data_IF_647227194487
#
_entry.id   IF_647227194487
#
_cell.length_a   1.000
_cell.length_b   1.000
_cell.length_c   1.000
_cell.angle_alpha   90.00
_cell.angle_beta   90.00
_cell.angle_gamma   90.00
#
_symmetry.space_group_name_H-M   'P 1'
#
loop_
_entity.id
_entity.type
_entity.pdbx_description
1 polymer ?
#
# COMPACT_ATOMS: atom_id res chain seq x y z
N UNK A 1 27.66 2.67 18.09
CA UNK A 1 26.31 3.70 16.52
C UNK A 1 27.60 4.47 15.78
N UNK A 2 28.55 5.51 16.16
CA UNK A 2 29.27 5.53 15.11
C UNK A 2 29.86 4.76 14.24
N UNK A 3 30.80 4.20 14.96
CA UNK A 3 31.39 2.43 13.76
C UNK A 3 30.16 2.07 12.49
N UNK A 4 28.50 1.81 12.97
CA UNK A 4 28.09 1.35 12.12
C UNK A 4 27.82 2.52 11.58
N UNK A 5 27.48 3.51 11.21
CA UNK A 5 27.18 4.98 10.16
C UNK A 5 28.11 5.20 9.35
N UNK A 6 29.93 5.35 10.19
CA UNK A 6 30.98 5.14 9.06
C UNK A 6 30.90 3.99 8.20
N UNK A 7 30.76 2.87 8.89
CA UNK A 7 30.95 1.92 7.61
C UNK A 7 29.72 1.74 6.61
N UNK A 8 28.56 2.63 6.89
CA UNK A 8 27.58 2.81 5.84
C UNK A 8 27.77 3.85 4.94
N UNK A 9 28.65 4.93 5.04
CA UNK A 9 28.72 5.85 4.21
C UNK A 9 29.63 5.63 3.64
N UNK A 10 31.15 4.54 3.81
CA UNK A 10 32.15 3.95 3.43
C UNK A 10 31.41 2.66 2.57
N UNK A 11 30.58 2.33 2.18
CA UNK A 11 29.82 1.12 1.78
C UNK A 11 29.28 1.53 0.83
N UNK A 12 28.33 2.93 0.83
CA UNK A 12 27.63 3.42 -0.33
C UNK A 12 28.38 3.86 -0.92
N UNK A 13 29.53 4.62 -0.36
CA UNK A 13 30.87 5.44 -1.56
C UNK A 13 31.36 4.43 -2.50
N UNK A 14 31.75 3.37 -1.95
CA UNK A 14 32.32 2.36 -2.39
C UNK A 14 31.33 1.73 -3.65
N UNK A 15 30.35 1.12 -3.17
CA UNK A 15 29.09 0.97 -4.31
C UNK A 15 29.05 1.56 -5.12
N UNK A 16 28.88 2.85 -4.82
CA UNK A 16 28.58 4.56 -5.79
C UNK A 16 29.56 4.32 -7.04
N UNK A 17 31.07 4.32 -6.15
CA UNK A 17 32.04 4.42 -7.09
C UNK A 17 32.60 2.96 -8.22
N UNK A 18 32.17 1.88 -7.54
CA UNK A 18 32.15 0.73 -8.62
C UNK A 18 30.85 0.77 -9.72
N UNK A 19 30.17 0.79 -9.35
CA UNK A 19 28.53 0.44 -10.05
C UNK A 19 28.28 1.51 -11.23
N UNK A 20 28.47 2.65 -10.39
CA UNK A 20 27.81 3.81 -11.20
C UNK A 20 26.35 4.27 -11.06
N UNK A 21 25.93 3.92 -9.89
CA UNK A 21 24.21 3.81 -9.81
C UNK A 21 24.27 4.29 -8.44
N UNK A 22 23.13 4.48 -7.84
CA UNK A 22 22.83 4.89 -6.55
C UNK A 22 23.00 3.24 -5.35
N UNK A 23 23.18 3.43 -4.49
CA UNK A 23 23.67 2.23 -3.34
C UNK A 23 22.07 2.13 -3.13
N UNK A 24 22.00 0.33 -3.25
CA UNK A 24 20.50 -0.56 -3.18
C UNK A 24 20.00 -0.43 -4.23
N UNK A 25 20.09 0.03 -5.17
CA UNK A 25 19.43 -0.13 -6.58
C UNK A 25 19.66 -1.57 -7.59
N UNK A 26 20.23 -2.36 -7.07
CA UNK A 26 20.71 -3.55 -7.13
C UNK A 26 21.08 -4.34 -5.78
N UNK A 27 19.99 -5.32 -5.72
CA UNK A 27 20.19 -5.98 -4.49
C UNK A 27 21.37 -7.03 -4.79
N UNK A 28 21.82 -7.93 -5.50
CA UNK A 28 22.69 -8.38 -5.48
C UNK A 28 24.38 -8.51 -5.00
N UNK A 29 24.44 -7.19 -6.05
CA UNK A 29 25.48 -6.03 -5.74
C UNK A 29 25.84 -5.02 -4.56
N UNK A 30 24.51 -5.43 -3.44
CA UNK A 30 24.79 -4.74 -2.07
C UNK A 30 24.49 -5.68 -1.02
N UNK A 31 24.79 -6.71 -1.47
CA UNK A 31 24.94 -8.14 -0.58
C UNK A 31 25.69 -8.04 0.08
N UNK A 32 27.15 -8.21 -0.56
CA UNK A 32 28.12 -8.37 0.10
C UNK A 32 28.46 -6.92 1.38
N UNK A 33 27.82 -6.14 1.27
CA UNK A 33 27.94 -4.65 2.54
C UNK A 33 26.84 -5.62 3.85
N UNK A 34 25.51 -5.49 3.03
CA UNK A 34 25.17 -6.49 4.46
C UNK A 34 25.28 -7.48 4.96
N UNK A 35 26.25 -8.07 4.12
CA UNK A 35 27.42 -9.62 5.02
C UNK A 35 28.21 -8.83 6.20
N UNK A 36 29.06 -7.98 5.16
CA UNK A 36 29.95 -7.13 6.23
C UNK A 36 29.40 -6.80 7.61
N UNK A 37 28.46 -6.18 7.27
CA UNK A 37 27.48 -4.71 8.27
C UNK A 37 27.17 -5.97 9.49
N UNK A 38 26.55 -7.32 9.07
CA UNK A 38 26.37 -8.60 9.90
C UNK A 38 27.40 -8.79 11.07
N UNK A 39 28.53 -8.98 10.27
CA UNK A 39 30.08 -9.20 10.57
C UNK A 39 29.85 -7.97 11.99
N UNK A 40 30.21 -7.09 11.41
CA UNK A 40 30.46 -6.05 12.46
C UNK A 40 29.58 -6.17 13.61
N UNK A 41 28.28 -6.51 13.34
CA UNK A 41 27.37 -6.28 14.39
C UNK A 41 26.70 -7.12 15.29
N UNK A 42 27.46 -8.79 14.83
CA UNK A 42 27.83 -9.61 15.85
C UNK A 42 29.15 -9.43 16.57
N UNK A 43 30.08 -8.79 16.14
CA UNK A 43 31.14 -8.61 16.86
C UNK A 43 30.83 -7.89 17.70
N UNK A 44 30.09 -6.93 18.03
CA UNK A 44 29.78 -5.56 18.66
C UNK A 44 28.29 -6.27 19.41
N UNK A 45 27.92 -7.15 19.45
CA UNK A 45 26.87 -7.97 20.21
C UNK A 45 27.90 -8.90 21.19
N UNK A 46 29.35 -9.30 20.60
CA UNK A 46 29.99 -10.12 21.55
C UNK A 46 30.47 -9.51 22.91
N UNK A 47 30.51 -7.70 22.11
CA UNK A 47 31.34 -7.06 23.55
C UNK A 47 30.24 -6.43 24.79
N UNK A 48 29.02 -6.66 23.78
CA UNK A 48 27.71 -6.28 24.91
C UNK A 48 26.28 -6.73 23.78
N UNK A 49 26.24 -7.74 24.86
CA UNK A 49 25.28 -9.05 24.48
C UNK A 49 23.78 -8.12 24.96
N UNK A 50 23.95 -7.37 25.74
CA UNK A 50 22.40 -6.39 26.56
C UNK A 50 22.01 -5.26 25.32
N UNK A 51 22.80 -5.21 24.43
CA UNK A 51 23.03 -3.75 23.87
C UNK A 51 21.40 -4.04 22.86
N UNK A 52 20.54 -2.91 22.70
CA UNK A 52 19.35 -3.33 21.98
C UNK A 52 19.73 -2.76 20.41
N UNK A 53 20.24 -2.02 20.41
CA UNK A 53 20.26 -1.02 19.18
C UNK A 53 21.31 -2.53 18.38
N UNK A 54 22.10 -3.32 18.91
CA UNK A 54 22.33 -3.56 18.25
C UNK A 54 22.06 -5.30 17.62
N UNK A 55 21.30 -5.19 18.71
CA UNK A 55 20.33 -6.90 18.15
C UNK A 55 18.96 -6.34 17.41
N UNK A 56 18.75 -5.32 17.75
CA UNK A 56 17.40 -4.29 16.56
C UNK A 56 17.77 -4.53 15.06
N UNK A 57 19.47 -3.59 14.83
CA UNK A 57 19.69 -3.52 13.35
C UNK A 57 20.50 -5.04 13.11
N UNK A 58 20.91 -6.09 14.21
CA UNK A 58 21.08 -7.51 13.59
C UNK A 58 19.76 -8.01 12.64
N UNK A 59 18.72 -7.57 13.30
CA UNK A 59 17.09 -8.48 13.16
C UNK A 59 17.39 -7.80 11.56
N UNK A 60 17.68 -6.64 11.38
CA UNK A 60 17.43 -5.82 10.55
C UNK A 60 17.86 -6.14 9.27
N UNK A 61 19.37 -5.95 9.07
CA UNK A 61 20.34 -6.82 8.41
C UNK A 61 20.13 -7.84 7.79
N UNK A 62 19.83 -8.95 9.04
CA UNK A 62 19.51 -10.10 8.58
C UNK A 62 18.22 -10.09 7.23
N UNK A 63 17.25 -9.21 7.66
CA UNK A 63 15.90 -8.94 6.51
C UNK A 63 16.90 -8.74 5.66
N UNK A 64 17.67 -7.92 5.34
CA UNK A 64 18.16 -7.25 3.58
C UNK A 64 18.92 -8.69 3.37
N UNK A 65 19.50 -9.41 4.56
CA UNK A 65 20.39 -10.61 3.70
C UNK A 65 19.16 -11.71 3.30
N UNK A 66 17.62 -11.66 3.33
CA UNK A 66 16.94 -12.70 2.88
C UNK A 66 16.27 -13.53 3.72
N UNK A 67 16.55 -13.52 5.05
CA UNK A 67 16.31 -14.56 6.39
C UNK A 67 14.36 -13.62 6.11
N UNK A 68 14.03 -15.08 6.47
CA UNK A 68 12.61 -15.48 6.73
C UNK A 68 12.23 -14.23 7.80
N UNK A 69 11.24 -13.29 7.82
CA UNK A 69 10.80 -12.64 8.91
C UNK A 69 10.45 -12.73 10.60
N UNK A 70 9.67 -13.87 10.65
CA UNK A 70 10.43 -15.35 11.50
C UNK A 70 11.17 -15.32 11.99
N UNK A 71 12.57 -15.62 10.91
CA UNK A 71 13.83 -15.57 11.58
C UNK A 71 14.41 -14.26 12.80
N UNK A 72 13.86 -13.27 12.11
CA UNK A 72 14.07 -12.08 12.71
C UNK A 72 13.11 -11.45 13.70
N UNK A 73 11.94 -11.63 14.05
CA UNK A 73 11.02 -11.95 15.10
C UNK A 73 11.83 -12.78 15.88
N UNK A 74 11.92 -14.33 16.07
CA UNK A 74 12.44 -15.01 16.47
C UNK A 74 13.84 -15.15 17.22
N UNK A 75 14.88 -14.21 16.82
CA UNK A 75 16.48 -13.46 16.89
C UNK A 75 15.78 -12.53 18.53
N UNK A 76 14.65 -11.30 17.89
CA UNK A 76 14.42 -10.11 19.00
C UNK A 76 13.62 -10.60 20.36
N UNK A 77 13.03 -12.17 20.24
CA UNK A 77 12.05 -12.66 21.15
C UNK A 77 13.00 -13.27 21.92
N UNK A 78 14.05 -13.77 21.50
CA UNK A 78 15.30 -14.78 22.14
C UNK A 78 15.70 -13.37 23.15
N UNK A 79 16.48 -12.30 22.07
CA UNK A 79 17.21 -11.49 22.77
C UNK A 79 16.48 -10.49 24.21
N UNK A 80 14.90 -10.70 24.17
CA UNK A 80 13.83 -10.40 24.52
C UNK A 80 13.93 -11.12 26.19
N UNK A 81 13.98 -12.31 25.94
CA UNK A 81 13.57 -13.34 26.98
C UNK A 81 15.16 -13.71 27.80
N UNK A 82 16.09 -13.58 26.88
CA UNK A 82 17.36 -13.46 27.72
C UNK A 82 17.74 -11.93 28.70
N UNK A 83 17.16 -11.15 28.38
CA UNK A 83 17.71 -9.84 28.66
C UNK A 83 16.47 -8.58 28.99
N UNK A 84 15.20 -9.45 29.76
CA UNK A 84 13.88 -8.90 30.53
C UNK A 84 14.12 -8.08 31.63
N UNK A 85 15.06 -8.53 32.19
CA UNK A 85 15.08 -8.12 33.94
C UNK A 85 16.18 -6.92 33.24
N UNK A 86 16.81 -6.79 32.67
CA UNK A 86 17.62 -5.31 32.60
C UNK A 86 17.18 -3.96 31.51
N UNK A 87 16.39 -4.67 30.77
CA UNK A 87 15.58 -3.63 29.59
C UNK A 87 14.52 -2.53 30.33
N UNK A 88 14.80 -1.48 30.08
CA UNK A 88 13.88 -0.57 30.12
C UNK A 88 12.69 -0.59 29.61
N UNK A 89 11.29 -0.01 30.17
CA UNK A 89 9.83 -0.45 29.28
C UNK A 89 9.67 0.71 28.03
N UNK A 90 10.80 1.33 27.78
CA UNK A 90 11.04 1.81 26.28
C UNK A 90 11.68 1.10 25.32
N UNK A 91 12.80 0.26 25.94
CA UNK A 91 13.56 -0.91 25.02
C UNK A 91 12.91 -2.04 24.42
N UNK A 92 11.83 -2.46 25.98
CA UNK A 92 11.05 -3.39 25.57
C UNK A 92 9.76 -3.08 24.51
N UNK A 93 9.46 -1.72 24.59
CA UNK A 93 8.54 -1.63 23.71
C UNK A 93 8.96 -0.68 21.99
N UNK A 94 10.25 -0.99 22.57
CA UNK A 94 10.92 -0.81 20.53
C UNK A 94 11.06 -2.00 20.47
N UNK A 95 11.52 -2.76 20.94
CA UNK A 95 11.73 -4.42 20.66
C UNK A 95 10.18 -5.27 20.15
N UNK A 96 9.15 -4.69 21.05
CA UNK A 96 7.50 -5.52 20.33
C UNK A 96 7.50 -4.67 19.17
N UNK A 97 7.30 -3.85 18.40
CA UNK A 97 7.17 -2.93 17.94
C UNK A 97 8.03 -3.21 16.90
N UNK A 98 9.04 -4.19 16.56
CA UNK A 98 9.87 -4.48 15.94
C UNK A 98 9.68 -6.26 15.31
N UNK A 99 9.12 -6.87 16.41
CA UNK A 99 8.65 -8.05 16.28
C UNK A 99 7.36 -7.75 15.64
N UNK A 100 6.30 -7.16 15.95
CA UNK A 100 5.02 -6.70 15.46
C UNK A 100 5.03 -6.08 13.83
N UNK A 101 6.68 -5.91 13.29
CA UNK A 101 6.82 -5.25 11.95
C UNK A 101 7.25 -6.80 11.38
N UNK A 102 7.92 -7.36 11.95
CA UNK A 102 8.35 -8.87 11.53
C UNK A 102 6.93 -10.17 11.48
N UNK A 103 5.73 -9.76 12.51
CA UNK A 103 5.00 -10.84 12.33
C UNK A 103 4.23 -10.80 11.16
N UNK A 104 4.15 -9.13 10.86
CA UNK A 104 3.03 -8.47 10.14
C UNK A 104 1.70 -8.63 10.41
N UNK A 105 0.42 -8.37 9.81
CA UNK A 105 -0.78 -8.20 9.73
C UNK A 105 -1.47 -9.80 10.26
N UNK A 106 -1.00 -11.14 10.45
CA UNK A 106 -1.72 -12.49 10.57
C UNK A 106 -2.31 -12.13 11.76
N UNK A 107 -3.16 -13.03 11.95
CA UNK A 107 -4.27 -13.25 12.65
C UNK A 107 -3.42 -12.79 14.44
N UNK A 108 -1.80 -12.98 14.69
CA UNK A 108 -1.37 -13.14 16.07
C UNK A 108 -1.16 -11.16 16.00
N UNK A 109 -0.92 -10.64 15.24
CA UNK A 109 -1.19 -9.10 15.29
C UNK A 109 -3.09 -8.49 15.17
N UNK A 110 -2.51 -7.55 16.17
CA UNK A 110 -1.47 -6.85 17.02
C UNK A 110 -0.69 -7.06 17.94
N UNK A 111 -0.69 -8.22 18.51
CA UNK A 111 -0.72 -8.52 20.03
C UNK A 111 0.82 -7.73 20.51
N UNK A 112 1.92 -8.05 19.75
CA UNK A 112 3.30 -7.13 20.32
C UNK A 112 3.15 -5.56 20.01
N UNK A 113 2.78 -5.20 18.98
CA UNK A 113 2.49 -3.43 19.03
C UNK A 113 1.16 -3.20 20.20
N UNK A 114 0.06 -3.70 20.87
CA UNK A 114 -0.39 -3.81 21.99
C UNK A 114 0.41 -4.06 23.34
N UNK A 115 0.94 -4.58 23.35
CA UNK A 115 1.94 -5.29 24.55
C UNK A 115 2.76 -3.74 24.07
N UNK A 116 3.79 -3.22 22.88
CA UNK A 116 4.34 -1.91 23.28
C UNK A 116 3.51 -0.79 23.47
N UNK A 117 2.23 -0.47 22.97
CA UNK A 117 1.32 0.59 23.30
C UNK A 117 1.10 0.74 24.97
N UNK A 118 0.85 -0.76 25.59
CA UNK A 118 0.69 -1.04 27.04
C UNK A 118 1.87 -0.35 27.93
N UNK A 119 2.99 -0.48 27.53
CA UNK A 119 4.49 0.46 27.81
C UNK A 119 4.25 1.64 27.40
N UNK A 120 3.33 2.33 27.03
CA UNK A 120 3.32 4.13 26.72
C UNK A 120 4.46 4.04 25.68
N UNK A 121 4.65 3.44 24.77
CA UNK A 121 5.61 3.53 23.81
C UNK A 121 6.09 4.91 22.90
N UNK A 122 6.95 4.98 23.23
CA UNK A 122 7.29 6.82 22.80
C UNK A 122 7.65 7.01 20.92
N UNK A 123 7.21 5.51 20.68
CA UNK A 123 7.86 5.75 19.28
C UNK A 123 6.59 5.98 18.57
N UNK A 124 6.39 6.65 17.03
CA UNK A 124 5.56 6.88 16.12
C UNK A 124 5.22 5.53 15.53
N UNK A 125 5.88 4.49 15.22
CA UNK A 125 5.83 3.73 14.40
C UNK A 125 5.20 2.83 14.91
N UNK A 126 4.50 2.23 16.26
CA UNK A 126 3.94 1.77 17.06
C UNK A 126 2.39 1.73 17.27
N UNK A 127 2.37 3.02 16.38
CA UNK A 127 0.94 3.37 16.68
C UNK A 127 0.63 4.06 15.15
N UNK A 128 1.81 4.12 14.39
CA UNK A 128 1.32 3.83 13.03
C UNK A 128 1.14 2.56 12.37
N UNK A 129 2.01 1.02 12.91
CA UNK A 129 1.36 -0.15 13.12
C UNK A 129 0.19 -0.40 13.38
N UNK A 130 -0.22 -0.24 14.46
CA UNK A 130 -1.56 0.00 14.66
C UNK A 130 -2.57 0.50 14.25
N UNK A 131 -1.90 1.25 13.73
CA UNK A 131 -3.13 2.37 12.45
C UNK A 131 -3.12 1.58 11.24
N UNK A 132 -2.37 1.00 11.00
CA UNK A 132 -2.40 0.15 9.26
C UNK A 132 -2.91 -1.25 9.61
N UNK A 133 -3.09 -1.71 10.55
CA UNK A 133 -4.01 -2.88 10.87
C UNK A 133 -4.78 -2.83 11.26
N UNK A 134 -5.78 -1.59 11.43
CA UNK A 134 -6.70 -1.51 11.98
C UNK A 134 -7.62 -1.00 10.78
N UNK A 135 -6.69 -0.40 9.92
CA UNK A 135 -7.21 0.13 8.60
C UNK A 135 -7.22 -0.89 7.42
N UNK A 136 -6.33 -1.92 7.88
CA UNK A 136 -6.41 -3.37 6.86
C UNK A 136 -8.08 -3.81 7.11
N UNK A 137 -8.11 -4.21 8.78
CA UNK A 137 -9.36 -4.87 8.89
C UNK A 137 -10.60 -4.03 8.75
N UNK A 138 -10.61 -2.67 8.93
CA UNK A 138 -11.61 -2.22 8.37
C UNK A 138 -11.38 -2.08 6.78
N UNK A 139 -10.87 -2.20 5.63
CA UNK A 139 -10.51 -3.08 4.33
C UNK A 139 -11.54 -4.25 3.97
N UNK A 140 -10.86 -5.71 5.18
CA UNK A 140 -11.72 -6.91 5.00
C UNK A 140 -13.02 -6.67 5.15
N UNK A 141 -13.31 -6.11 6.31
CA UNK A 141 -14.80 -6.53 7.02
C UNK A 141 -16.01 -5.13 7.09
N UNK A 142 -15.32 -3.85 6.27
CA UNK A 142 -15.84 -3.02 6.28
C UNK A 142 -16.55 -2.00 7.89
N UNK A 143 -15.45 -2.61 8.80
CA UNK A 143 -15.99 -2.08 10.31
C UNK A 143 -15.80 -0.97 10.33
N UNK A 144 -16.94 -0.10 10.38
CA UNK A 144 -16.70 1.35 11.16
C UNK A 144 -16.14 1.56 12.08
N UNK A 145 -15.94 0.61 13.08
CA UNK A 145 -15.01 0.79 14.53
C UNK A 145 -13.71 0.32 14.43
N UNK A 146 -13.45 -0.24 13.30
CA UNK A 146 -12.00 -0.70 13.21
C UNK A 146 -11.36 0.48 12.74
N UNK A 147 -12.38 1.45 11.39
CA UNK A 147 -11.82 2.90 10.92
C UNK A 147 -11.47 3.51 12.16
N UNK A 148 -12.62 3.50 12.56
CA UNK A 148 -12.35 4.97 14.12
C UNK A 148 -11.15 4.67 14.91
N UNK A 149 -10.74 2.78 14.95
CA UNK A 149 -9.91 2.92 16.05
C UNK A 149 -8.45 3.12 14.91
N UNK A 150 -8.42 2.94 13.81
CA UNK A 150 -7.46 3.25 12.96
C UNK A 150 -6.96 4.85 13.10
N UNK A 151 -8.06 5.74 12.96
CA UNK A 151 -7.64 7.18 13.02
C UNK A 151 -7.32 7.18 14.11
N UNK A 152 -7.56 6.99 15.39
CA UNK A 152 -6.85 7.48 16.43
C UNK A 152 -5.64 7.24 16.64
N UNK A 153 -5.08 5.99 16.13
CA UNK A 153 -3.74 5.55 16.07
C UNK A 153 -3.04 6.47 15.20
N UNK A 154 -3.50 6.55 14.17
CA UNK A 154 -2.84 7.83 13.09
C UNK A 154 -2.66 9.36 13.68
N UNK A 155 -3.80 9.54 14.35
CA UNK A 155 -3.97 10.90 15.19
C UNK A 155 -2.66 10.72 16.16
N UNK A 156 -2.54 9.48 17.07
CA UNK A 156 -0.99 9.44 17.96
C UNK A 156 0.29 9.46 17.17
N UNK A 157 0.38 8.94 16.12
CA UNK A 157 1.60 8.48 15.33
C UNK A 157 2.00 10.15 15.45
N UNK A 158 0.61 11.06 14.37
CA UNK A 158 1.34 12.40 14.06
C UNK A 158 1.24 13.32 14.82
N UNK A 159 0.80 12.53 16.02
CA UNK A 159 1.39 13.73 17.32
C UNK A 159 3.11 13.64 17.69
N UNK A 160 3.14 12.07 17.50
CA UNK A 160 4.91 12.05 18.54
C UNK A 160 5.89 12.37 16.78
N UNK A 161 5.71 12.13 15.78
CA UNK A 161 6.09 12.14 14.75
C UNK A 161 5.38 12.96 13.93
N UNK A 162 6.03 14.43 12.88
CA UNK A 162 5.45 15.05 12.08
C UNK A 162 5.98 15.19 10.33
N UNK A 163 6.22 13.92 10.41
CA UNK A 163 6.83 13.54 9.13
C UNK A 163 5.41 13.25 8.05
N UNK A 164 5.90 13.05 6.75
CA UNK A 164 5.00 13.10 5.37
C UNK A 164 3.97 12.20 6.17
N UNK A 165 3.98 10.78 5.84
CA UNK A 165 3.45 9.36 6.49
C UNK A 165 2.68 9.25 7.53
N UNK A 166 2.78 9.81 8.37
CA UNK A 166 1.69 10.32 9.49
C UNK A 166 0.74 10.73 9.47
N UNK A 167 1.22 12.17 8.79
CA UNK A 167 0.32 13.02 8.54
C UNK A 167 -0.47 12.69 7.26
N UNK A 168 0.04 12.05 6.24
CA UNK A 168 -1.12 11.43 4.93
C UNK A 168 -1.78 10.45 5.73
N UNK A 169 -1.42 9.61 6.51
CA UNK A 169 -2.29 8.26 6.90
C UNK A 169 -3.50 8.70 7.61
N UNK A 170 -3.15 9.69 8.80
CA UNK A 170 -3.94 10.44 9.63
C UNK A 170 -5.34 10.95 8.64
N UNK A 171 -5.15 12.00 7.34
CA UNK A 171 -5.88 12.34 6.59
C UNK A 171 -6.16 11.35 5.74
N UNK A 172 -5.59 9.83 5.12
CA UNK A 172 -6.61 9.46 4.47
C UNK A 172 -7.77 8.71 4.95
N UNK A 173 -7.29 8.35 6.53
CA UNK A 173 -8.23 7.64 7.54
C UNK A 173 -9.21 8.56 7.79
N UNK A 174 -8.96 9.79 7.85
CA UNK A 174 -10.72 11.12 7.53
C UNK A 174 -11.02 10.70 6.79
N UNK A 175 -10.15 11.00 5.27
CA UNK A 175 -11.34 10.86 3.85
C UNK A 175 -12.13 9.38 3.80
N UNK A 176 -12.04 8.29 4.54
CA UNK A 176 -12.38 7.36 4.52
C UNK A 176 -13.83 7.61 5.51
N UNK A 177 -13.14 8.26 6.30
CA UNK A 177 -14.40 8.18 7.37
C UNK A 177 -15.36 9.51 6.84
N UNK A 178 -15.10 10.10 5.78
CA UNK A 178 -15.94 10.64 5.31
C UNK A 178 -16.26 12.43 5.49
N UNK A 179 -14.83 12.72 6.54
CA UNK A 179 -14.45 13.74 6.78
C UNK A 179 -13.84 14.63 5.81
N UNK A 180 -14.11 14.81 4.72
CA UNK A 180 -13.48 15.14 3.40
C UNK A 180 -12.97 16.58 3.78
N UNK A 181 -13.82 17.78 4.42
CA UNK A 181 -12.99 18.78 4.98
C UNK A 181 -11.83 18.89 5.72
N UNK A 182 -11.64 18.16 6.77
CA UNK A 182 -11.22 18.10 7.72
C UNK A 182 -9.31 17.52 7.22
N UNK A 183 -9.68 16.21 5.85
CA UNK A 183 -8.98 15.75 5.25
C UNK A 183 -8.11 16.42 4.61
N UNK A 184 -9.10 17.36 3.76
CA UNK A 184 -8.32 18.57 2.52
C UNK A 184 -7.62 19.43 3.49
N UNK A 185 -7.68 20.19 4.91
CA UNK A 185 -6.89 20.86 5.08
C UNK A 185 -5.84 20.33 5.40
N UNK A 186 -5.46 18.99 5.55
CA UNK A 186 -4.03 18.37 5.99
C UNK A 186 -3.56 17.98 4.75
N UNK A 187 -3.79 17.62 3.53
CA UNK A 187 -3.73 17.50 2.48
C UNK A 187 -3.27 18.53 1.74
N UNK A 188 -3.74 19.80 1.86
CA UNK A 188 -3.19 21.21 1.52
C UNK A 188 -1.72 21.50 2.05
N UNK A 189 -1.61 21.09 3.45
CA UNK A 189 -0.48 21.53 4.13
C UNK A 189 0.20 20.93 4.06
N UNK A 190 0.48 19.44 3.19
CA UNK A 190 1.26 18.90 3.01
C UNK A 190 1.85 18.86 1.76
N UNK A 191 0.68 19.51 0.80
CA UNK A 191 1.16 19.98 -0.63
C UNK A 191 1.93 21.05 -0.68
N UNK A 192 1.73 21.75 0.33
CA UNK A 192 2.58 23.38 -0.04
C UNK A 192 3.86 22.87 0.66
N UNK A 193 4.45 21.23 1.11
CA UNK A 193 5.74 20.97 1.52
C UNK A 193 6.25 19.88 0.31
N UNK A 194 4.90 19.52 -0.29
CA UNK A 194 5.57 18.33 -1.08
C UNK A 194 4.61 18.81 -2.72
N UNK A 195 5.14 19.80 -2.97
CA UNK A 195 4.45 20.55 -4.14
C UNK A 195 4.08 19.58 -5.46
N UNK A 196 5.47 18.05 -5.55
CA UNK A 196 5.52 17.21 -6.67
C UNK A 196 4.90 15.97 -6.53
N UNK A 197 3.99 15.85 -5.34
CA UNK A 197 3.69 14.68 -5.15
C UNK A 197 2.13 14.07 -5.57
N UNK A 198 1.82 13.05 -6.04
CA UNK A 198 0.75 13.13 -7.34
C UNK A 198 -0.08 12.09 -6.12
N UNK A 199 -0.09 11.61 -5.59
CA UNK A 199 -0.80 11.02 -4.55
C UNK A 199 -1.68 12.14 -3.59
N UNK A 200 -0.83 13.88 -3.28
CA UNK A 200 -1.46 14.56 -2.30
C UNK A 200 -2.64 15.45 -3.35
N UNK A 201 -2.53 15.27 -4.71
CA UNK A 201 -3.49 16.38 -5.71
C UNK A 201 -4.21 15.13 -5.85
N UNK A 202 -4.52 14.21 -5.92
CA UNK A 202 -5.27 13.20 -6.20
C UNK A 202 -6.19 12.83 -5.56
N UNK A 203 -5.97 12.93 -4.12
CA UNK A 203 -6.61 12.78 -2.73
C UNK A 203 -7.29 14.29 -2.36
N UNK A 204 -6.35 15.59 -3.04
CA UNK A 204 -7.17 17.26 -3.00
C UNK A 204 -8.03 16.57 -4.08
N UNK A 205 -8.07 16.09 -5.15
CA UNK A 205 -9.46 15.80 -6.10
C UNK A 205 -10.62 15.11 -5.74
N UNK A 206 -10.23 14.38 -4.75
CA UNK A 206 -10.57 13.30 -4.28
C UNK A 206 -12.28 14.05 -3.13
N UNK A 207 -11.47 14.39 -2.55
CA UNK A 207 -12.25 15.77 -1.74
C UNK A 207 -12.80 16.38 -2.12
N UNK A 208 -12.41 17.58 -3.31
CA UNK A 208 -13.40 18.67 -3.78
C UNK A 208 -14.24 17.38 -4.80
N UNK A 209 -14.04 16.55 -5.06
CA UNK A 209 -15.60 15.64 -5.49
C UNK A 209 -16.15 15.57 -4.46
N UNK A 210 -15.84 15.31 -3.47
CA UNK A 210 -17.02 14.34 -2.03
C UNK A 210 -17.90 16.31 -1.46
N UNK A 211 -16.89 17.04 -1.34
CA UNK A 211 -17.49 18.24 -0.99
C UNK A 211 -18.27 18.94 -1.89
N UNK A 212 -18.40 18.84 -3.30
CA UNK A 212 -19.22 19.40 -4.32
C UNK A 212 -18.92 20.17 -5.55
N UNK A 213 -17.39 20.31 -5.18
CA UNK A 213 -16.20 21.27 -5.95
C UNK A 213 -16.20 20.86 -7.57
N UNK A 214 -16.54 20.22 -8.24
CA UNK A 214 -16.41 20.23 -9.66
C UNK A 214 -15.23 20.65 -10.58
N UNK A 215 -15.07 21.91 -10.47
CA UNK A 215 -14.31 22.60 -10.89
C UNK A 215 -12.58 22.54 -9.88
N UNK A 216 -12.37 22.59 -9.20
CA UNK A 216 -11.46 22.31 -8.25
C UNK A 216 -10.78 21.14 -8.19
N UNK A 217 -11.83 19.79 -8.52
CA UNK A 217 -11.68 18.62 -8.53
C UNK A 217 -10.74 18.02 -9.91
N UNK A 218 -11.61 18.64 -11.23
CA UNK A 218 -11.30 18.64 -12.49
C UNK A 218 -9.50 19.20 -12.50
N UNK A 219 -9.74 20.42 -12.37
CA UNK A 219 -8.19 21.14 -11.91
C UNK A 219 -7.38 20.28 -11.09
N UNK A 220 -7.64 19.84 -10.41
CA UNK A 220 -6.26 19.32 -9.62
C UNK A 220 -5.96 17.75 -10.09
N UNK A 221 -7.12 16.97 -10.89
CA UNK A 221 -7.47 15.80 -11.63
C UNK A 221 -6.37 16.59 -12.92
N UNK A 222 -6.26 16.96 -13.51
CA UNK A 222 -5.61 17.82 -14.95
C UNK A 222 -4.04 17.74 -14.69
N UNK A 223 -3.65 17.84 -12.98
CA UNK A 223 -2.51 17.98 -12.75
C UNK A 223 -1.39 16.92 -12.00
N UNK A 224 -2.47 15.26 -12.26
CA UNK A 224 -2.09 14.38 -11.99
C UNK A 224 -1.38 13.54 -13.18
N UNK A 225 -0.15 13.08 -12.90
CA UNK A 225 0.96 12.18 -13.87
C UNK A 225 0.71 11.09 -13.13
N UNK A 226 0.19 9.94 -13.73
CA UNK A 226 0.47 8.50 -13.57
C UNK A 226 1.84 8.15 -13.65
N UNK A 227 2.11 6.98 -12.86
CA UNK A 227 3.47 6.40 -12.83
C UNK A 227 4.32 6.87 -11.33
N UNK A 228 5.66 6.72 -11.35
CA UNK A 228 6.17 6.70 -10.40
C UNK A 228 6.62 8.17 -10.16
N UNK A 229 6.79 8.34 -8.68
CA UNK A 229 7.20 10.06 -8.59
C UNK A 229 8.77 9.65 -8.25
N UNK A 230 9.56 9.89 -9.44
CA UNK A 230 11.24 10.02 -8.95
C UNK A 230 12.00 10.92 -7.95
N UNK A 231 11.23 11.90 -7.13
CA UNK A 231 11.68 12.77 -6.37
C UNK A 231 11.48 11.85 -4.58
N UNK A 232 11.09 10.61 -4.69
CA UNK A 232 10.88 10.04 -3.02
C UNK A 232 11.41 8.22 -3.57
N UNK A 233 12.53 8.46 -2.65
CA UNK A 233 13.93 7.42 -3.01
C UNK A 233 13.23 6.33 -1.46
N UNK A 234 12.30 6.23 -0.81
CA UNK A 234 11.73 5.17 0.10
C UNK A 234 10.54 5.13 -0.34
N UNK A 235 9.30 5.90 -0.90
CA UNK A 235 7.96 6.19 -1.26
C UNK A 235 7.71 5.61 -2.95
N UNK A 236 7.06 4.82 -3.40
CA UNK A 236 6.18 5.23 -4.42
C UNK A 236 4.86 6.25 -4.14
N UNK A 237 5.19 7.04 -5.31
CA UNK A 237 3.97 7.42 -5.50
C UNK A 237 3.08 7.49 -6.58
N UNK A 238 3.11 6.40 -7.10
CA UNK A 238 2.55 5.00 -8.27
C UNK A 238 1.10 5.65 -8.34
N UNK A 239 0.62 6.76 -8.74
CA UNK A 239 -1.09 6.55 -9.02
C UNK A 239 -1.03 5.71 -10.21
N UNK A 240 -2.25 5.10 -10.05
CA UNK A 240 -2.73 4.49 -11.29
C UNK A 240 -3.64 4.82 -11.76
N UNK A 241 -3.95 4.62 -13.44
CA UNK A 241 -4.67 5.21 -14.51
C UNK A 241 -5.93 5.14 -14.15
N UNK A 242 -6.61 4.07 -13.54
CA UNK A 242 -7.81 3.48 -13.18
C UNK A 242 -8.66 4.36 -12.17
N UNK A 243 -7.43 5.15 -10.93
CA UNK A 243 -8.14 6.37 -10.21
C UNK A 243 -8.24 7.57 -10.56
N UNK A 244 -7.60 7.98 -11.62
CA UNK A 244 -8.04 9.24 -12.37
C UNK A 244 -9.31 9.09 -13.65
N UNK A 245 -9.14 7.79 -14.15
CA UNK A 245 -10.72 7.72 -14.97
C UNK A 245 -11.57 7.59 -14.07
N UNK A 246 -11.86 6.88 -13.03
CA UNK A 246 -12.83 6.84 -12.27
C UNK A 246 -12.95 7.92 -11.69
N UNK A 247 -12.11 9.12 -11.51
CA UNK A 247 -12.64 10.23 -10.75
C UNK A 247 -13.38 10.97 -12.04
N UNK A 248 -12.97 10.73 -13.42
CA UNK A 248 -14.25 11.59 -14.32
C UNK A 248 -15.34 11.36 -14.62
N UNK A 249 -15.68 9.69 -14.47
CA UNK A 249 -16.86 9.09 -14.28
C UNK A 249 -17.39 9.65 -13.11
N UNK A 250 -17.28 9.81 -12.29
CA UNK A 250 -17.84 10.50 -10.97
C UNK A 250 -18.17 11.76 -10.97
N UNK A 251 -16.95 12.50 -11.86
CA UNK A 251 -17.85 13.79 -12.00
C UNK A 251 -18.66 13.78 -13.23
N UNK A 252 -19.28 13.13 -14.02
CA UNK A 252 -19.87 13.40 -15.34
C UNK A 252 -19.03 13.48 -16.07
N UNK A 253 -17.98 13.50 -16.73
CA UNK A 253 -17.30 13.87 -17.38
C UNK A 253 -16.94 12.79 -18.63
N UNK A 254 -17.83 12.26 -19.25
CA UNK A 254 -18.12 11.29 -19.50
C UNK A 254 -17.03 10.74 -20.79
N UNK A 255 -16.72 11.99 -21.46
CA UNK A 255 -16.27 11.94 -22.89
C UNK A 255 -14.33 11.67 -22.72
N UNK A 256 -13.90 12.30 -21.35
CA UNK A 256 -12.91 12.49 -20.79
C UNK A 256 -12.67 11.16 -20.54
N UNK A 257 -13.84 10.55 -19.54
CA UNK A 257 -13.20 9.59 -19.31
C UNK A 257 -13.34 8.22 -20.13
N UNK A 258 -14.08 8.21 -21.68
CA UNK A 258 -14.21 7.27 -22.51
C UNK A 258 -13.34 7.09 -23.08
N UNK A 259 -12.83 8.56 -23.43
CA UNK A 259 -10.91 8.78 -24.17
C UNK A 259 -10.00 8.54 -23.62
N UNK A 260 -9.70 8.54 -22.74
CA UNK A 260 -8.68 7.74 -21.59
C UNK A 260 -8.47 6.18 -21.22
N UNK A 261 -9.64 5.91 -21.37
CA UNK A 261 -9.88 4.30 -20.85
C UNK A 261 -9.99 3.67 -22.61
N UNK A 262 -10.01 4.22 -23.58
CA UNK A 262 -9.84 3.84 -25.39
C UNK A 262 -8.91 2.79 -25.33
N UNK A 263 -7.80 2.92 -25.02
CA UNK A 263 -6.64 1.87 -24.96
C UNK A 263 -6.34 1.01 -23.97
N UNK A 264 -6.86 1.02 -23.24
CA UNK A 264 -6.63 0.10 -22.00
C UNK A 264 -7.81 -1.35 -22.00
N UNK A 265 -8.99 -0.86 -22.54
CA UNK A 265 -10.30 -1.73 -22.86
C UNK A 265 -9.57 -2.69 -24.16
N UNK A 266 -8.84 -2.47 -25.05
CA UNK A 266 -8.68 -3.48 -25.68
C UNK A 266 -7.67 -4.39 -25.56
N UNK A 267 -6.73 -4.53 -24.32
CA UNK A 267 -6.25 -5.40 -23.71
C UNK A 267 -6.43 -6.34 -22.51
N UNK A 268 -7.32 -5.85 -22.16
CA UNK A 268 -8.32 -6.57 -20.51
C UNK A 268 -9.41 -7.07 -20.96
N UNK A 269 -9.77 -7.65 -19.87
CA UNK A 269 -11.19 -8.56 -19.52
C UNK A 269 -12.05 -7.04 -19.05
N UNK A 270 -12.73 -6.68 -19.55
CA UNK A 270 -13.62 -5.66 -19.55
C UNK A 270 -15.28 -6.35 -18.64
N UNK A 271 -15.15 -7.47 -18.46
CA UNK A 271 -16.52 -7.96 -17.93
C UNK A 271 -17.36 -7.60 -16.23
N UNK A 272 -16.44 -6.64 -16.07
CA UNK A 272 -16.65 -6.19 -14.74
C UNK A 272 -16.98 -4.25 -14.75
N UNK A 273 -16.44 -3.87 -15.75
CA UNK A 273 -16.55 -2.96 -15.85
C UNK A 273 -17.99 -1.91 -16.17
N UNK A 274 -18.71 -2.35 -15.31
CA UNK A 274 -19.98 -1.53 -15.71
C UNK A 274 -20.19 -0.24 -16.01
N UNK A 275 -19.71 0.62 -15.43
CA UNK A 275 -19.76 2.21 -15.46
C UNK A 275 -18.98 2.10 -16.94
N UNK A 276 -18.44 1.92 -17.48
CA UNK A 276 -17.83 2.10 -18.76
C UNK A 276 -18.92 1.56 -19.83
N UNK A 277 -19.57 0.52 -19.72
CA UNK A 277 -20.70 0.30 -20.41
C UNK A 277 -21.88 0.70 -20.40
N UNK A 278 -22.00 1.22 -19.14
CA UNK A 278 -23.33 2.10 -18.74
C UNK A 278 -23.10 3.75 -19.52
N UNK A 279 -21.89 4.02 -19.54
CA UNK A 279 -21.01 5.87 -20.33
C UNK A 279 -21.34 5.32 -21.54
N UNK A 280 -20.85 4.30 -22.47
CA UNK A 280 -21.31 4.11 -23.63
C UNK A 280 -22.69 3.96 -24.37
N UNK A 281 -23.33 3.62 -23.20
CA UNK A 281 -24.78 3.40 -23.63
C UNK A 281 -25.83 4.50 -23.53
N UNK A 282 -25.26 5.44 -22.28
CA UNK A 282 -26.10 6.76 -22.48
C UNK A 282 -25.53 7.88 -23.43
N UNK A 283 -24.25 7.69 -23.75
CA UNK A 283 -23.62 8.82 -24.51
C UNK A 283 -24.06 8.47 -25.97
N UNK A 284 -25.27 7.27 -26.22
CA UNK A 284 -25.68 6.74 -27.47
C UNK A 284 -24.67 6.78 -28.17
N UNK A 285 -23.17 5.99 -27.73
CA UNK A 285 -22.24 4.90 -28.59
C UNK A 285 -22.49 3.73 -28.90
N UNK A 286 -23.68 3.44 -29.40
CA UNK A 286 -23.98 1.73 -29.44
C UNK A 286 -23.37 0.90 -30.38
N UNK A 287 -22.63 1.24 -31.44
CA UNK A 287 -22.29 0.28 -32.36
C UNK A 287 -20.33 0.43 -31.43
N UNK A 288 -20.13 0.91 -30.61
CA UNK A 288 -18.80 0.74 -30.07
C UNK A 288 -19.38 0.20 -28.57
N UNK A 289 -20.19 0.23 -28.10
CA UNK A 289 -20.87 -0.90 -27.07
C UNK A 289 -21.38 -2.15 -27.05
N UNK A 290 -21.96 -2.41 -28.28
CA UNK A 290 -22.10 -4.27 -29.16
C UNK A 290 -20.94 -4.88 -29.62
N UNK A 291 -20.04 -4.10 -30.15
CA UNK A 291 -18.68 -4.42 -30.75
C UNK A 291 -18.13 -4.98 -29.42
N UNK A 292 -17.85 -4.40 -28.23
CA UNK A 292 -17.36 -4.11 -27.21
C UNK A 292 -18.08 -5.74 -26.30
N UNK A 293 -19.26 -6.08 -26.04
CA UNK A 293 -20.35 -6.88 -25.72
C UNK A 293 -20.00 -8.20 -25.99
N UNK A 294 -19.59 -8.45 -27.95
CA UNK A 294 -19.45 -9.51 -28.81
C UNK A 294 -17.87 -9.89 -28.38
N UNK A 295 -16.96 -8.81 -27.99
CA UNK A 295 -15.74 -9.16 -27.97
C UNK A 295 -15.29 -9.65 -26.88
N UNK A 296 -16.27 -9.48 -25.16
CA UNK A 296 -16.04 -9.46 -24.21
C UNK A 296 -16.94 -11.11 -23.93
N UNK A 297 -17.97 -11.14 -24.42
CA UNK A 297 -18.53 -12.47 -24.46
C UNK A 297 -17.73 -13.54 -25.10
N UNK A 298 -17.11 -13.20 -26.05
CA UNK A 298 -16.35 -14.16 -26.94
C UNK A 298 -15.42 -14.87 -25.86
N UNK A 299 -14.65 -14.18 -25.54
CA UNK A 299 -13.22 -14.13 -24.54
C UNK A 299 -13.62 -15.21 -23.79
N UNK A 300 -15.38 -14.70 -22.98
CA UNK A 300 -15.41 -15.29 -22.02
C UNK A 300 -16.11 -16.76 -22.11
N UNK A 301 -16.35 -17.15 -23.52
CA UNK A 301 -16.59 -18.51 -23.93
C UNK A 301 -15.13 -19.11 -24.13
N UNK A 302 -14.57 -18.35 -24.77
CA UNK A 302 -12.93 -18.77 -24.98
C UNK A 302 -12.71 -19.32 -23.59
N UNK A 303 -12.47 -18.44 -22.50
CA UNK A 303 -11.79 -19.41 -21.09
C UNK A 303 -12.61 -19.86 -20.89
N UNK A 304 -13.67 -20.53 -20.87
CA UNK A 304 -14.73 -22.04 -20.57
C UNK A 304 -14.16 -22.78 -21.41
N UNK A 305 -14.34 -22.91 -22.80
CA UNK A 305 -13.59 -24.27 -23.68
C UNK A 305 -12.25 -24.24 -23.20
N UNK A 306 -11.44 -23.85 -22.90
CA UNK A 306 -10.07 -23.53 -22.83
C UNK A 306 -10.13 -24.14 -21.00
N UNK A 307 -10.48 -23.85 -20.34
CA UNK A 307 -10.96 -24.75 -19.04
C UNK A 307 -11.19 -26.11 -19.10
N UNK A 308 -11.85 -26.18 -20.17
CA UNK A 308 -12.49 -27.78 -20.27
C UNK A 308 -11.67 -28.53 -21.23
N UNK A 309 -10.47 -27.90 -21.86
CA UNK A 309 -9.92 -28.99 -22.07
C UNK A 309 -8.18 -28.81 -21.20
N UNK A 310 -8.15 -27.96 -20.87
CA UNK A 310 -7.07 -27.47 -19.99
C UNK A 310 -6.65 -29.03 -19.28
N UNK A 311 -5.85 -29.53 -19.10
CA UNK A 311 -5.09 -30.79 -17.86
C UNK A 311 -4.31 -30.33 -17.00
N UNK A 312 -3.74 -29.35 -16.84
CA UNK A 312 -2.71 -28.90 -15.52
C UNK A 312 -3.68 -28.71 -14.55
N UNK A 313 -4.54 -28.94 -14.11
CA UNK A 313 -5.21 -28.69 -12.80
C UNK A 313 -4.89 -29.59 -11.54
N UNK A 314 -4.65 -29.29 -10.66
CA UNK A 314 -3.97 -29.76 -9.42
C UNK A 314 -5.40 -31.38 -9.16
N UNK A 315 -6.35 -31.20 -9.48
CA UNK A 315 -7.64 -31.98 -9.02
C UNK A 315 -8.47 -31.79 -9.67
N UNK A 316 -9.50 -32.93 -10.24
CA UNK A 316 -10.76 -32.80 -10.90
C UNK A 316 -11.73 -31.80 -10.71
N UNK A 317 -11.74 -31.94 -9.18
CA UNK A 317 -12.93 -31.06 -8.48
C UNK A 317 -12.72 -29.32 -8.53
N UNK A 318 -11.38 -29.23 -8.89
CA UNK A 318 -10.48 -27.81 -8.50
C UNK A 318 -11.40 -27.77 -9.84
N UNK A 319 -10.75 -28.57 -11.45
CA UNK A 319 -11.28 -28.27 -12.52
C UNK A 319 -13.01 -27.50 -12.72
N UNK A 320 -13.80 -28.54 -11.93
CA UNK A 320 -15.12 -28.18 -11.95
C UNK A 320 -15.41 -26.78 -11.21
N UNK A 321 -14.60 -26.49 -10.31
CA UNK A 321 -15.05 -25.27 -9.65
C UNK A 321 -14.16 -24.04 -10.58
N UNK A 322 -13.60 -23.76 -11.33
CA UNK A 322 -13.12 -23.11 -12.53
C UNK A 322 -13.84 -22.56 -13.30
N UNK A 323 -14.16 -23.70 -14.34
CA UNK A 323 -15.40 -24.31 -14.97
C UNK A 323 -16.87 -23.18 -14.64
N UNK A 324 -17.10 -23.89 -13.55
CA UNK A 324 -18.09 -23.00 -13.08
C UNK A 324 -18.12 -22.01 -12.74
N UNK A 325 -16.72 -21.66 -12.10
CA UNK A 325 -16.56 -19.86 -11.80
C UNK A 325 -16.91 -19.10 -13.54
N UNK A 326 -16.22 -19.61 -13.82
CA UNK A 326 -16.54 -18.44 -15.81
C UNK A 326 -17.91 -18.59 -16.39
N UNK A 327 -18.69 -20.16 -15.99
CA UNK A 327 -19.99 -20.03 -16.41
C UNK A 327 -20.81 -18.75 -15.74
N UNK A 328 -20.72 -19.11 -14.18
CA UNK A 328 -21.46 -17.74 -13.64
C UNK A 328 -20.72 -16.37 -14.42
N UNK A 329 -19.78 -16.24 -14.24
CA UNK A 329 -18.94 -14.95 -14.78
C UNK A 329 -19.60 -14.34 -16.04
N UNK A 330 -20.08 -15.33 -16.99
CA UNK A 330 -20.56 -15.22 -18.62
C UNK A 330 -22.09 -14.98 -17.97
N UNK A 331 -22.71 -15.32 -17.27
CA UNK A 331 -23.74 -14.92 -16.77
C UNK A 331 -24.52 -13.80 -16.36
N UNK A 332 -23.65 -13.84 -15.15
CA UNK A 332 -23.61 -11.99 -14.12
C UNK A 332 -23.60 -11.30 -15.42
N UNK A 333 -22.15 -11.05 -16.33
CA UNK A 333 -22.06 -10.33 -17.39
C UNK A 333 -23.07 -10.21 -18.48
N UNK A 334 -24.11 -11.18 -18.39
CA UNK A 334 -25.49 -11.22 -19.92
C UNK A 334 -25.99 -10.15 -19.12
N UNK A 335 -26.30 -10.35 -17.50
CA UNK A 335 -27.37 -9.66 -16.93
C UNK A 335 -26.91 -8.49 -16.93
N UNK A 336 -25.66 -7.73 -16.23
CA UNK A 336 -25.02 -6.57 -16.19
C UNK A 336 -25.65 -5.91 -17.72
N UNK A 337 -25.44 -6.23 -18.40
CA UNK A 337 -25.09 -5.66 -19.66
C UNK A 337 -26.92 -5.27 -20.32
N UNK A 338 -27.43 -6.45 -20.08
CA UNK A 338 -29.47 -5.91 -20.02
C UNK A 338 -30.16 -5.20 -18.94
N UNK A 339 -29.25 -4.83 -17.20
CA UNK A 339 -29.78 -4.05 -17.05
C UNK A 339 -29.41 -2.50 -17.17
N UNK A 340 -28.15 -2.51 -18.18
CA UNK A 340 -27.63 -1.11 -18.46
C UNK A 340 -28.66 -1.03 -19.67
N UNK A 341 -29.04 -1.81 -20.77
CA UNK A 341 -30.18 -1.61 -22.04
C UNK A 341 -31.66 -1.44 -21.47
N UNK A 342 -31.66 -1.49 -20.61
CA UNK A 342 -33.26 -1.86 -19.46
C UNK A 342 -33.25 -0.19 -18.62
N UNK A 343 -32.45 0.22 -18.88
CA UNK A 343 -31.93 1.76 -17.93
C UNK A 343 -31.51 1.68 -16.74
N UNK A 344 -30.68 0.82 -16.36
CA UNK A 344 -30.24 1.00 -14.55
C UNK A 344 -30.01 2.29 -14.15
N UNK A 345 -29.68 2.51 -12.86
CA UNK A 345 -29.11 3.78 -12.44
C UNK A 345 -27.35 3.44 -12.89
N UNK A 346 -27.03 5.32 -12.46
CA UNK A 346 -25.56 5.14 -12.32
C UNK A 346 -25.25 4.26 -11.69
N UNK A 347 -24.15 3.47 -12.61
CA UNK A 347 -23.42 2.55 -11.16
C UNK A 347 -22.37 3.46 -10.87
N UNK A 348 -22.46 3.18 -9.32
CA UNK A 348 -21.41 3.84 -8.02
C UNK A 348 -20.32 3.21 -8.38
N UNK A 349 -18.98 4.08 -8.15
CA UNK A 349 -18.03 3.81 -7.72
C UNK A 349 -17.37 4.46 -6.60
N UNK A 350 -16.60 3.68 -6.38
CA UNK A 350 -15.92 3.91 -4.45
C UNK A 350 -14.49 4.36 -4.88
N UNK A 351 -14.15 6.19 -4.82
CA UNK A 351 -13.02 6.54 -4.97
C UNK A 351 -12.32 6.10 -3.48
N UNK A 352 -11.65 5.35 -3.28
CA UNK A 352 -10.98 4.77 -2.08
C UNK A 352 -9.18 5.42 -2.03
N UNK A 353 -9.01 6.23 -0.71
CA UNK A 353 -7.59 6.42 -0.84
C UNK A 353 -6.97 5.57 0.92
N UNK A 354 -6.05 5.18 0.10
CA UNK A 354 -5.44 4.05 1.30
C UNK A 354 -4.52 4.87 2.24
N UNK A 355 -3.94 4.55 3.25
CA UNK A 355 -2.94 4.60 3.60
C UNK A 355 -1.50 4.32 3.32
N UNK A 356 -0.37 5.42 3.43
CA UNK A 356 0.50 4.85 2.82
C UNK A 356 1.01 3.66 3.85
N UNK A 357 1.30 2.44 3.08
CA UNK A 357 1.53 0.84 3.84
C UNK A 357 3.37 1.19 3.87
N UNK A 358 3.94 2.12 4.58
CA UNK A 358 5.36 2.04 4.73
C UNK A 358 5.58 1.73 6.08
N UNK A 359 6.97 0.93 6.18
CA UNK A 359 8.04 0.62 7.44
C UNK A 359 7.33 1.11 8.12
N UNK A 360 7.38 0.36 9.20
CA UNK A 360 7.20 0.60 10.78
C UNK A 360 8.03 0.51 11.68
N UNK A 361 9.26 -0.48 11.27
CA UNK A 361 10.00 -0.89 11.73
C UNK A 361 11.12 0.55 12.58
N UNK A 362 11.31 0.46 13.66
CA UNK A 362 12.15 1.59 14.13
C UNK A 362 13.68 1.10 13.64
N UNK A 363 14.07 0.01 14.02
CA UNK A 363 15.49 -0.16 13.42
C UNK A 363 15.74 -0.83 11.93
N UNK A 364 14.64 0.19 10.94
CA UNK A 364 15.10 0.01 9.34
C UNK A 364 16.50 0.77 9.14
N UNK A 365 17.30 -0.70 8.51
CA UNK A 365 18.66 0.02 8.57
C UNK A 365 18.54 1.14 7.39
N UNK A 366 17.80 1.14 6.64
CA UNK A 366 17.64 1.79 5.24
C UNK A 366 17.23 2.95 6.19
N UNK A 367 16.02 3.49 6.62
CA UNK A 367 15.76 4.31 7.37
C UNK A 367 16.52 5.34 8.00
N UNK A 368 17.35 4.71 9.16
CA UNK A 368 18.54 4.73 9.96
C UNK A 368 19.50 5.50 9.26
N UNK A 369 20.16 4.98 8.07
CA UNK A 369 21.36 5.66 7.49
C UNK A 369 21.09 6.12 6.44
N UNK A 370 20.01 6.30 5.35
CA UNK A 370 20.20 6.53 4.36
C UNK A 370 19.77 8.29 4.18
N UNK A 371 19.91 9.34 5.57
CA UNK A 371 19.60 10.53 5.27
C UNK A 371 21.39 11.22 5.93
#
# INVERSE_FOLDING_TARGET
>A
MDKLKEFWQESKADYESKHNTPFLTDYDKSLPYFEKMQELLLDMQKEDKNNVDVACLLASVRMELRDSYDTCAKLLLDFLNENKNCLSDNDKARIYTNIGYYIGFDSSTPEYLLKAENLSSPYAETYKGLGLYYFSEYERDNGDKNLKIAIKYFEKAKTISKDYVNHFNYAASLYENKKYQEAKIIFENLLAKYPHRMRLILALSYCEIFLGNKEKAAFYLSQVKCGQDENYSLSTDEISEYQVYDSYYVLDEYDTFLDNCKDIICNYYTDDWEHYYYTLWIKNKKDEFYTLVNSTVSKLEESIKEAEIDEEYDSPDEKEEYIKSYKEDLVKYRAMIKDIEDGCKKPEITLNLYPEYECFLIDCLRHKFMD
#
